data_IF_026874404385
#
_entry.id   IF_026874404385
#
_cell.length_a   1.000
_cell.length_b   1.000
_cell.length_c   1.000
_cell.angle_alpha   90.00
_cell.angle_beta   90.00
_cell.angle_gamma   90.00
#
_symmetry.space_group_name_H-M   'P 1'
#
loop_
_entity.id
_entity.type
_entity.pdbx_description
1 polymer ?
#
# COMPACT_ATOMS: atom_id res chain seq x y z
N UNK A 1 -34.77 -34.05 46.81
CA UNK A 1 -33.55 -33.72 46.74
C UNK A 1 -32.88 -33.16 45.31
N UNK A 2 -32.59 -31.67 45.01
CA UNK A 2 -31.57 -31.19 43.82
C UNK A 2 -30.03 -31.30 44.73
N UNK A 3 -29.53 -32.34 44.46
CA UNK A 3 -28.19 -31.94 44.41
C UNK A 3 -27.29 -30.92 44.13
N UNK A 4 -26.95 -30.09 44.92
CA UNK A 4 -26.44 -28.57 44.58
C UNK A 4 -24.97 -28.82 43.81
N UNK A 5 -25.23 -28.07 42.57
CA UNK A 5 -24.18 -28.61 41.99
C UNK A 5 -22.78 -27.82 42.02
N UNK A 6 -21.37 -28.25 42.31
CA UNK A 6 -19.86 -27.41 42.71
C UNK A 6 -19.94 -26.00 41.35
N UNK A 7 -19.42 -25.50 42.16
CA UNK A 7 -19.73 -23.53 41.54
C UNK A 7 -18.52 -23.52 39.96
N UNK A 8 -17.44 -24.57 40.10
CA UNK A 8 -16.82 -24.91 39.27
C UNK A 8 -17.36 -25.35 37.92
N UNK A 9 -18.88 -26.05 37.99
CA UNK A 9 -19.37 -26.42 36.99
C UNK A 9 -19.82 -24.99 36.11
N UNK A 10 -20.12 -24.82 36.89
CA UNK A 10 -20.48 -23.09 36.15
C UNK A 10 -19.89 -21.88 35.23
N UNK A 11 -18.49 -22.33 35.83
CA UNK A 11 -17.30 -21.57 35.37
C UNK A 11 -16.43 -21.99 34.35
N UNK A 12 -16.94 -23.58 34.14
CA UNK A 12 -16.42 -23.96 33.01
C UNK A 12 -17.62 -23.92 31.49
N UNK A 13 -18.64 -24.05 32.42
CA UNK A 13 -19.88 -23.82 31.01
C UNK A 13 -20.20 -22.43 30.35
N UNK A 14 -19.47 -20.99 31.39
CA UNK A 14 -19.40 -20.05 30.81
C UNK A 14 -18.46 -19.92 30.47
N UNK A 15 -17.13 -20.38 30.56
CA UNK A 15 -15.58 -20.50 29.72
C UNK A 15 -15.96 -20.77 28.39
N UNK A 16 -16.75 -22.16 28.26
CA UNK A 16 -16.72 -23.06 27.12
C UNK A 16 -17.96 -21.85 26.08
N UNK A 17 -19.19 -21.76 26.74
CA UNK A 17 -19.62 -20.45 26.27
C UNK A 17 -18.76 -19.41 25.33
N UNK A 18 -18.21 -19.34 26.45
CA UNK A 18 -17.75 -17.36 25.69
C UNK A 18 -16.36 -18.37 24.47
N UNK A 19 -15.49 -19.41 24.76
CA UNK A 19 -15.17 -19.94 23.66
C UNK A 19 -15.87 -19.73 22.21
N UNK A 20 -16.69 -21.03 21.92
CA UNK A 20 -18.01 -20.85 21.41
C UNK A 20 -18.30 -19.49 20.78
N UNK A 21 -18.64 -18.87 21.70
CA UNK A 21 -19.09 -17.00 21.05
C UNK A 21 -17.85 -16.59 19.83
N UNK A 22 -16.21 -16.74 20.63
CA UNK A 22 -15.31 -16.54 19.77
C UNK A 22 -15.06 -17.53 18.30
N UNK A 23 -15.32 -18.76 18.64
CA UNK A 23 -15.17 -19.67 17.14
C UNK A 23 -15.94 -19.06 15.97
N UNK A 24 -17.41 -18.83 16.62
CA UNK A 24 -18.61 -18.09 15.92
C UNK A 24 -18.24 -17.22 15.39
N UNK A 25 -17.62 -16.19 15.96
CA UNK A 25 -17.20 -14.66 15.53
C UNK A 25 -16.29 -14.74 14.48
N UNK A 26 -15.53 -15.66 14.97
CA UNK A 26 -14.55 -15.88 13.87
C UNK A 26 -14.96 -16.57 12.62
N UNK A 27 -15.72 -17.60 12.54
CA UNK A 27 -16.67 -18.01 11.61
C UNK A 27 -17.01 -16.95 10.54
N UNK A 28 -17.94 -16.67 11.22
CA UNK A 28 -18.80 -14.91 10.24
C UNK A 28 -17.95 -14.20 10.27
N UNK A 29 -16.87 -13.61 10.80
CA UNK A 29 -15.87 -13.21 9.89
C UNK A 29 -15.36 -13.93 8.86
N UNK A 30 -14.57 -14.96 8.82
CA UNK A 30 -14.13 -15.57 7.64
C UNK A 30 -15.00 -15.32 6.56
N UNK A 31 -16.73 -15.52 7.02
CA UNK A 31 -17.51 -15.93 5.72
C UNK A 31 -17.24 -14.71 5.07
N UNK A 32 -17.60 -13.58 5.67
CA UNK A 32 -18.07 -12.38 5.63
C UNK A 32 -16.55 -12.02 4.89
N UNK A 33 -15.33 -11.94 5.12
CA UNK A 33 -14.52 -11.78 4.50
C UNK A 33 -13.95 -12.06 3.06
N UNK A 34 -14.37 -13.71 3.15
CA UNK A 34 -14.66 -14.87 1.53
C UNK A 34 -15.84 -13.91 0.59
N UNK A 35 -16.60 -13.90 1.15
CA UNK A 35 -17.99 -12.47 0.67
C UNK A 35 -17.58 -11.37 0.11
N UNK A 36 -16.58 -10.37 0.93
CA UNK A 36 -16.37 -9.70 0.13
C UNK A 36 -14.86 -9.34 -0.48
N UNK A 37 -14.59 -10.33 -0.44
CA UNK A 37 -13.03 -10.77 -1.44
C UNK A 37 -14.08 -11.31 -3.10
N UNK A 38 -14.71 -11.48 -3.03
CA UNK A 38 -15.27 -12.06 -4.01
C UNK A 38 -16.21 -10.27 -4.66
N UNK A 39 -16.83 -9.68 -3.62
CA UNK A 39 -17.20 -8.41 -4.19
C UNK A 39 -16.15 -7.90 -4.96
N UNK A 40 -15.25 -7.66 -4.80
CA UNK A 40 -13.71 -6.60 -5.06
C UNK A 40 -12.96 -7.17 -6.42
N UNK A 41 -14.40 -7.20 -7.45
CA UNK A 41 -13.70 -7.62 -8.66
C UNK A 41 -13.42 -6.78 -9.53
N UNK A 42 -12.48 -6.50 -9.72
CA UNK A 42 -11.49 -5.13 -10.06
C UNK A 42 -12.20 -5.06 -11.72
N UNK A 43 -13.01 -6.21 -13.10
CA UNK A 43 -13.83 -5.62 -13.85
C UNK A 43 -15.07 -4.69 -13.61
N UNK A 44 -15.65 -4.82 -12.38
CA UNK A 44 -16.71 -4.15 -11.50
C UNK A 44 -16.77 -2.86 -10.87
N UNK A 45 -15.82 -2.80 -10.35
CA UNK A 45 -15.44 -1.45 -9.69
C UNK A 45 -14.80 -0.31 -10.50
N UNK A 46 -15.55 0.68 -9.85
CA UNK A 46 -15.61 2.19 -10.52
C UNK A 46 -14.38 3.01 -9.19
N UNK A 47 -14.48 4.65 -9.74
CA UNK A 47 -13.34 5.43 -9.01
C UNK A 47 -14.72 5.26 -7.42
N UNK A 48 -15.98 5.92 -7.79
CA UNK A 48 -17.14 5.78 -6.77
C UNK A 48 -17.26 5.05 -6.05
N UNK A 49 -17.15 3.49 -6.26
CA UNK A 49 -17.00 2.34 -5.31
C UNK A 49 -15.87 2.50 -4.41
N UNK A 50 -14.47 2.84 -5.24
CA UNK A 50 -13.19 3.05 -4.59
C UNK A 50 -13.53 4.52 -3.45
N UNK A 51 -14.32 5.24 -3.30
CA UNK A 51 -14.62 6.73 -2.45
C UNK A 51 -15.87 6.24 -1.23
N UNK A 52 -16.36 4.98 -1.36
CA UNK A 52 -16.69 4.23 -0.08
C UNK A 52 -15.85 2.91 0.29
N UNK A 53 -14.49 2.67 -0.12
CA UNK A 53 -13.81 1.97 0.61
C UNK A 53 -13.59 2.12 1.73
N UNK A 54 -13.44 1.75 2.53
CA UNK A 54 -12.25 1.50 4.04
C UNK A 54 -10.84 0.90 2.90
N UNK A 55 -9.83 1.81 3.91
CA UNK A 55 -8.43 1.52 3.82
C UNK A 55 -7.72 0.03 3.14
N UNK A 56 -7.66 -0.67 4.23
CA UNK A 56 -7.77 -1.72 3.86
C UNK A 56 -8.46 -2.87 3.07
N UNK A 57 -9.91 -2.29 2.59
CA UNK A 57 -10.84 -3.09 1.11
C UNK A 57 -10.03 -2.32 -0.13
N UNK A 58 -9.26 -1.14 -0.27
CA UNK A 58 -8.83 -0.34 -1.22
C UNK A 58 -7.56 -1.16 -1.60
N UNK A 59 -6.54 -1.09 -0.37
CA UNK A 59 -5.59 -2.17 -0.25
C UNK A 59 -5.72 -3.69 -1.16
N UNK A 60 -7.04 -4.57 -0.64
CA UNK A 60 -7.73 -5.73 -0.99
C UNK A 60 -7.56 -5.42 -2.52
N UNK A 61 -8.43 -4.57 -2.97
CA UNK A 61 -8.49 -4.12 -4.36
C UNK A 61 -7.56 -4.07 -5.38
N UNK A 62 -6.97 -3.50 -5.16
CA UNK A 62 -5.36 -3.18 -5.53
C UNK A 62 -4.53 -4.54 -5.90
N UNK A 63 -4.32 -5.53 -4.13
CA UNK A 63 -4.03 -6.92 -4.59
C UNK A 63 -3.92 -7.63 -5.55
N UNK A 64 -5.84 -7.47 -5.71
CA UNK A 64 -6.61 -8.27 -6.88
C UNK A 64 -6.31 -7.05 -8.38
N UNK A 65 -6.32 -6.47 -8.39
CA UNK A 65 -6.18 -5.79 -9.52
C UNK A 65 -4.55 -5.59 -10.01
N UNK A 66 -3.43 -5.79 -9.76
CA UNK A 66 -2.32 -6.20 -9.88
C UNK A 66 -1.92 -7.61 -10.47
N UNK A 67 -2.82 -8.66 -9.47
CA UNK A 67 -2.88 -9.86 -9.97
C UNK A 67 -3.55 -10.31 -10.83
N UNK A 68 -4.71 -9.67 -11.39
CA UNK A 68 -5.54 -9.66 -12.57
C UNK A 68 -4.82 -9.53 -13.71
N UNK A 69 -4.04 -8.18 -13.52
CA UNK A 69 -3.36 -7.19 -14.69
C UNK A 69 -2.07 -8.56 -15.01
N UNK A 70 -2.00 -9.08 -14.15
CA UNK A 70 -1.07 -10.46 -14.37
C UNK A 70 0.42 -10.18 -14.13
N UNK A 71 0.67 -9.91 -13.24
CA UNK A 71 2.00 -9.17 -12.64
C UNK A 71 2.31 -10.63 -11.77
N UNK A 72 3.50 -10.72 -12.17
CA UNK A 72 4.34 -12.16 -10.82
C UNK A 72 4.48 -11.56 -9.68
N UNK A 73 4.38 -12.66 -8.96
CA UNK A 73 4.78 -12.12 -7.12
C UNK A 73 3.95 -11.34 -6.69
N UNK A 74 2.65 -11.17 -6.46
CA UNK A 74 1.69 -10.43 -6.49
C UNK A 74 1.61 -10.54 -4.95
N UNK A 75 1.94 -9.90 -3.65
CA UNK A 75 1.77 -10.31 -2.37
C UNK A 75 1.13 -9.28 -1.63
N UNK A 76 -0.01 -8.91 -0.92
CA UNK A 76 -0.26 -8.59 0.03
C UNK A 76 0.28 -8.89 1.05
N UNK A 77 0.61 -7.50 1.82
CA UNK A 77 1.44 -7.47 3.48
C UNK A 77 0.73 -7.33 4.59
N UNK A 78 0.99 -7.71 5.58
CA UNK A 78 0.20 -7.73 6.84
C UNK A 78 0.07 -6.50 7.35
N UNK A 79 -1.45 -6.29 7.91
CA UNK A 79 -1.15 -4.68 8.64
C UNK A 79 -0.63 -4.54 10.02
N UNK A 80 -0.50 -6.08 10.28
CA UNK A 80 0.66 -5.94 11.77
C UNK A 80 2.35 -5.98 11.57
N UNK A 81 2.51 -5.84 10.42
CA UNK A 81 3.89 -6.16 9.78
C UNK A 81 4.39 -6.01 8.40
N UNK A 82 3.50 -4.55 7.81
CA UNK A 82 3.91 -4.30 6.42
C UNK A 82 4.79 -3.29 6.07
N UNK A 83 6.18 -3.19 7.32
CA UNK A 83 7.08 -2.42 7.23
C UNK A 83 6.85 -1.41 5.84
N UNK A 84 5.96 -0.53 6.07
CA UNK A 84 5.68 0.80 5.37
C UNK A 84 5.06 0.51 3.77
N UNK A 85 4.99 -1.10 3.20
CA UNK A 85 4.14 -0.86 2.39
C UNK A 85 3.42 -2.25 2.12
N UNK A 86 1.65 -1.47 1.47
CA UNK A 86 0.96 -2.60 1.48
C UNK A 86 0.96 -3.86 0.27
N UNK A 87 1.67 -3.56 -0.40
CA UNK A 87 1.65 -4.57 -1.87
C UNK A 87 3.24 -4.30 -2.06
N UNK A 88 3.60 -5.82 -2.42
CA UNK A 88 4.66 -6.20 -2.92
C UNK A 88 4.63 -6.71 -4.76
N UNK A 89 4.93 -6.66 -5.77
CA UNK A 89 5.18 -7.34 -6.93
C UNK A 89 6.24 -7.57 -7.92
N UNK A 90 6.81 -8.22 -8.71
CA UNK A 90 7.76 -7.86 -9.52
C UNK A 90 6.87 -7.39 -11.08
N UNK A 91 7.90 -6.21 -12.01
CA UNK A 91 7.28 -5.81 -12.62
C UNK A 91 7.73 -6.49 -13.91
N UNK A 92 7.42 -5.98 -15.19
CA UNK A 92 8.26 -7.34 -16.37
C UNK A 92 8.92 -6.90 -16.52
N UNK A 93 9.71 -6.11 -16.45
CA UNK A 93 11.35 -6.39 -16.37
C UNK A 93 12.22 -6.93 -15.53
N UNK A 94 11.62 -7.69 -14.83
CA UNK A 94 12.00 -8.47 -13.21
C UNK A 94 12.63 -7.65 -12.27
N UNK A 95 12.01 -6.93 -12.24
CA UNK A 95 12.33 -5.47 -10.87
C UNK A 95 11.07 -5.74 -9.84
N UNK A 96 11.71 -6.04 -8.72
CA UNK A 96 10.84 -6.29 -7.26
C UNK A 96 10.45 -4.84 -7.14
N UNK A 97 9.07 -3.94 -7.01
CA UNK A 97 8.23 -3.42 -6.50
C UNK A 97 7.67 -3.07 -5.53
N UNK A 98 7.68 -2.41 -4.22
CA UNK A 98 7.08 -2.02 -3.23
C UNK A 98 5.77 -1.16 -3.68
N UNK A 99 4.51 -1.16 -2.97
CA UNK A 99 3.30 -0.08 -2.92
C UNK A 99 2.80 -0.01 -2.06
N UNK A 100 2.94 1.31 -1.62
CA UNK A 100 2.04 2.11 -0.25
C UNK A 100 0.74 2.78 -1.19
N UNK A 101 -0.16 1.63 -0.54
CA UNK A 101 -1.56 2.16 -1.11
C UNK A 101 -2.27 3.41 -0.22
N UNK A 102 -3.19 4.89 -0.64
CA UNK A 102 -3.49 5.22 0.26
C UNK A 102 -5.01 5.82 -0.21
N UNK A 103 -5.92 5.84 0.39
CA UNK A 103 -7.17 5.74 0.56
C UNK A 103 -7.60 7.01 0.73
N UNK A 104 -7.50 8.06 0.14
CA UNK A 104 -8.58 9.29 1.30
C UNK A 104 -9.13 9.73 0.12
N UNK A 105 -10.00 11.12 1.07
CA UNK A 105 -11.25 11.77 0.60
C UNK A 105 -10.40 12.65 -1.13
N UNK A 106 -11.24 12.50 -2.00
CA UNK A 106 -10.41 13.84 -3.23
C UNK A 106 -9.92 14.90 -2.64
N UNK A 107 -10.46 15.50 -2.01
CA UNK A 107 -10.06 16.83 -1.51
C UNK A 107 -8.47 16.84 -0.68
N UNK A 108 -8.54 15.80 0.46
CA UNK A 108 -7.66 15.30 1.28
C UNK A 108 -6.08 14.88 0.36
N UNK A 109 -5.62 15.99 0.73
CA UNK A 109 -3.45 16.11 0.24
C UNK A 109 -3.37 14.65 0.49
N UNK A 110 -2.05 14.03 0.04
CA UNK A 110 -1.11 13.08 0.88
C UNK A 110 -0.31 14.04 1.15
N UNK A 111 0.26 13.60 2.21
CA UNK A 111 1.22 13.98 3.22
C UNK A 111 2.75 13.14 2.47
N UNK A 112 3.29 13.37 3.16
CA UNK A 112 5.38 13.07 3.09
C UNK A 112 5.47 11.53 3.80
N UNK A 113 4.20 11.49 4.44
CA UNK A 113 4.58 10.11 5.16
C UNK A 113 4.39 8.86 4.59
N UNK A 114 3.77 8.88 3.49
CA UNK A 114 3.16 8.01 2.26
C UNK A 114 4.82 7.52 1.89
N UNK A 115 5.60 8.50 0.86
CA UNK A 115 6.69 8.25 0.75
C UNK A 115 7.79 7.77 1.38
N UNK A 116 8.31 8.13 2.87
CA UNK A 116 9.15 7.79 3.83
C UNK A 116 8.78 6.60 4.28
N UNK A 117 7.35 5.66 4.28
CA UNK A 117 7.05 5.07 4.87
C UNK A 117 7.15 3.86 3.62
N UNK A 118 7.21 3.96 2.37
CA UNK A 118 7.46 3.27 1.21
C UNK A 118 9.28 3.47 0.85
N UNK A 119 9.52 4.06 1.12
CA UNK A 119 10.79 4.12 0.73
C UNK A 119 11.95 3.26 1.49
N UNK A 120 11.73 3.44 2.97
CA UNK A 120 11.95 3.10 3.80
C UNK A 120 11.70 1.37 3.67
N UNK A 121 10.77 0.91 3.31
CA UNK A 121 10.55 -0.52 2.68
C UNK A 121 10.84 -1.40 1.98
N UNK A 122 11.99 -1.00 0.81
CA UNK A 122 12.38 -1.22 -0.16
C UNK A 122 13.58 -1.97 0.33
N UNK A 123 14.08 -1.76 1.40
CA UNK A 123 15.23 -2.51 2.00
C UNK A 123 14.88 -3.69 2.24
N UNK A 124 13.65 -4.20 3.07
CA UNK A 124 13.01 -4.65 4.00
C UNK A 124 12.52 -5.77 2.82
N UNK A 125 11.89 -5.31 1.33
CA UNK A 125 11.24 -6.29 0.50
C UNK A 125 12.53 -6.37 -0.03
N UNK A 126 13.85 -6.29 -0.11
CA UNK A 126 14.73 -6.05 -1.60
C UNK A 126 14.30 -5.62 -2.79
N UNK A 127 13.31 -4.61 -2.64
CA UNK A 127 12.81 -3.96 -3.98
C UNK A 127 13.67 -3.24 -4.63
N UNK A 128 13.91 -2.66 -5.70
CA UNK A 128 14.30 -1.86 -6.51
C UNK A 128 13.48 -0.80 -6.97
N UNK A 129 12.21 -0.62 -7.44
CA UNK A 129 11.30 0.37 -6.63
C UNK A 129 10.74 0.46 -6.15
N UNK A 130 9.78 1.62 -5.86
CA UNK A 130 8.73 1.89 -4.85
C UNK A 130 7.75 2.91 -5.35
N UNK A 131 6.34 2.46 -5.59
CA UNK A 131 5.50 3.42 -5.26
C UNK A 131 4.36 4.09 -4.82
N UNK A 132 4.32 4.94 -4.35
CA UNK A 132 2.73 5.31 -4.16
C UNK A 132 1.51 5.82 -4.76
N UNK A 133 0.47 4.87 -4.28
CA UNK A 133 -0.75 5.31 -5.10
C UNK A 133 -1.97 5.51 -4.39
N UNK A 134 -2.55 6.25 -5.19
CA UNK A 134 -3.51 7.23 -3.78
C UNK A 134 -4.93 7.23 -4.83
N UNK A 135 -6.11 7.17 -4.12
CA UNK A 135 -7.19 7.89 -4.41
C UNK A 135 -7.66 9.60 -4.44
N UNK A 136 -6.94 9.82 -3.73
CA UNK A 136 -5.67 11.04 -3.62
C UNK A 136 -5.40 12.19 -4.66
N UNK A 137 -4.68 13.40 -4.05
CA UNK A 137 -4.05 14.26 -4.85
C UNK A 137 -2.56 14.37 -3.78
N UNK A 138 -1.48 14.77 -4.12
CA UNK A 138 -0.32 14.62 -3.55
C UNK A 138 -0.43 16.04 -3.06
N UNK A 139 0.39 16.31 -1.97
CA UNK A 139 1.00 17.56 -1.40
C UNK A 139 1.76 18.21 -2.79
N UNK A 140 2.76 19.30 -2.92
CA UNK A 140 3.43 19.82 -3.39
C UNK A 140 4.94 19.24 -2.57
N UNK A 141 5.04 19.04 -1.29
CA UNK A 141 5.96 18.81 -0.33
C UNK A 141 6.21 17.24 -0.72
N UNK A 142 4.67 16.53 -0.55
CA UNK A 142 4.94 15.16 -0.85
C UNK A 142 5.87 14.69 -2.72
N UNK A 143 5.55 15.58 -3.36
CA UNK A 143 6.07 15.44 -4.68
C UNK A 143 7.55 15.93 -4.67
N UNK A 144 7.46 16.73 -4.26
CA UNK A 144 9.13 17.11 -4.28
C UNK A 144 10.43 15.71 -3.04
N UNK A 145 9.95 15.42 -2.27
CA UNK A 145 10.64 14.38 -1.52
C UNK A 145 10.06 13.24 -2.47
N UNK A 146 8.89 12.77 -3.12
CA UNK A 146 9.16 11.55 -4.24
C UNK A 146 10.17 11.57 -4.99
N UNK A 147 10.42 12.84 -5.99
CA UNK A 147 11.09 13.33 -6.98
C UNK A 147 12.75 12.24 -6.40
N UNK A 148 13.17 13.83 -5.09
CA UNK A 148 14.18 13.26 -4.84
C UNK A 148 14.36 11.73 -4.27
N UNK A 149 14.16 11.32 -4.04
CA UNK A 149 13.84 9.49 -3.31
C UNK A 149 13.63 8.29 -4.80
N UNK A 150 13.05 9.12 -5.77
CA UNK A 150 12.86 8.08 -6.89
C UNK A 150 11.55 6.89 -6.35
N UNK A 151 10.91 7.70 -6.10
CA UNK A 151 9.89 7.26 -5.72
C UNK A 151 8.67 7.43 -6.74
N UNK A 152 7.40 6.83 -7.09
CA UNK A 152 6.70 6.76 -8.48
C UNK A 152 5.52 7.06 -7.71
N UNK A 153 4.76 8.42 -8.05
CA UNK A 153 3.49 8.55 -8.03
C UNK A 153 2.65 8.28 -8.76
N UNK A 154 1.17 7.73 -8.30
CA UNK A 154 0.06 7.30 -8.71
C UNK A 154 -1.16 8.07 -8.42
N UNK A 155 -1.52 8.87 -8.45
CA UNK A 155 -2.57 9.31 -7.92
C UNK A 155 -3.83 9.79 -8.60
N UNK A 156 -4.96 10.03 -7.90
CA UNK A 156 -6.42 9.97 -8.01
C UNK A 156 -6.77 9.61 -9.85
N UNK A 157 -5.91 10.48 -10.52
CA UNK A 157 -6.56 10.79 -11.81
C UNK A 157 -5.12 9.63 -12.84
N UNK A 158 -4.32 9.20 -12.45
CA UNK A 158 -3.80 7.71 -12.70
C UNK A 158 -5.12 6.44 -12.35
N UNK A 159 -5.11 6.59 -10.99
CA UNK A 159 -6.17 5.57 -10.81
C UNK A 159 -7.41 5.18 -11.85
N UNK A 160 -7.67 6.40 -12.22
CA UNK A 160 -9.11 6.28 -12.74
C UNK A 160 -8.72 5.70 -14.46
N UNK A 161 -7.34 6.25 -14.87
CA UNK A 161 -7.31 5.55 -16.27
C UNK A 161 -6.87 4.26 -15.87
N UNK A 162 -6.09 3.56 -14.92
CA UNK A 162 -5.80 1.94 -14.66
C UNK A 162 -7.09 1.37 -14.36
N UNK A 163 -8.11 1.87 -14.08
CA UNK A 163 -9.25 0.98 -13.97
C UNK A 163 -10.24 1.10 -15.35
N UNK A 164 -9.84 2.33 -16.29
CA UNK A 164 -10.10 1.94 -17.20
C UNK A 164 -9.74 1.39 -18.70
N UNK A 165 -8.50 1.58 -18.35
CA UNK A 165 -7.74 0.58 -18.80
C UNK A 165 -7.73 -1.11 -18.94
N UNK A 166 -8.27 -1.19 -17.58
CA UNK A 166 -8.69 -2.43 -16.85
C UNK A 166 -10.16 -3.05 -17.92
N UNK A 167 -10.82 -2.59 -17.59
CA UNK A 167 -12.28 -2.16 -17.92
C UNK A 167 -12.12 -2.64 -19.01
N UNK A 168 -11.04 -2.16 -20.38
CA UNK A 168 -11.41 -2.10 -21.67
C UNK A 168 -10.41 -3.37 -22.43
N UNK A 169 -9.69 -4.19 -21.03
CA UNK A 169 -8.66 -5.04 -21.42
C UNK A 169 -7.63 -4.89 -21.79
N UNK A 170 -7.03 -3.40 -21.87
CA UNK A 170 -5.61 -2.74 -22.14
C UNK A 170 -4.77 -2.77 -21.29
N UNK A 171 -4.41 -4.18 -21.04
CA UNK A 171 -3.99 -4.58 -19.62
C UNK A 171 -2.19 -4.44 -19.81
N UNK A 172 -1.64 -3.67 -21.15
CA UNK A 172 -0.35 -3.32 -21.55
C UNK A 172 -0.52 -1.77 -21.21
N UNK A 173 -1.46 -1.18 -21.27
CA UNK A 173 -1.59 0.22 -20.75
C UNK A 173 -1.18 0.42 -19.29
N UNK A 174 -2.05 -0.23 -19.20
CA UNK A 174 -1.94 0.03 -17.48
C UNK A 174 -1.05 -0.47 -16.82
N UNK A 175 -0.12 -1.04 -17.03
CA UNK A 175 1.15 -1.91 -16.73
C UNK A 175 2.16 -0.88 -17.19
N UNK A 176 2.46 -0.49 -18.64
CA UNK A 176 2.89 0.69 -19.09
C UNK A 176 3.03 1.92 -17.78
N UNK A 177 1.62 2.46 -17.78
CA UNK A 177 1.82 3.35 -16.61
C UNK A 177 2.11 3.24 -15.33
N UNK A 178 1.86 2.34 -14.70
CA UNK A 178 2.42 1.33 -13.51
C UNK A 178 3.97 1.62 -13.72
N UNK A 179 4.50 1.20 -14.53
CA UNK A 179 6.04 0.69 -14.54
C UNK A 179 7.24 1.59 -15.13
N UNK A 180 6.22 3.13 -15.71
CA UNK A 180 6.86 4.32 -16.17
C UNK A 180 7.65 4.87 -14.90
N UNK A 181 8.93 5.25 -15.23
CA UNK A 181 10.04 6.08 -14.20
C UNK A 181 9.09 7.18 -13.54
N UNK A 182 9.89 7.22 -12.24
CA UNK A 182 9.69 8.07 -11.39
C UNK A 182 10.19 9.24 -11.91
N UNK A 183 9.18 10.57 -11.76
CA UNK A 183 9.35 11.96 -11.80
C UNK A 183 10.64 12.41 -11.10
N UNK A 184 11.86 12.70 -11.87
CA UNK A 184 12.92 12.79 -11.06
C UNK A 184 13.74 14.49 -10.62
N UNK A 185 13.16 14.73 -9.16
CA UNK A 185 13.50 16.22 -8.81
C UNK A 185 15.07 16.35 -8.68
N UNK A 186 15.68 17.07 -8.84
CA UNK A 186 16.89 17.72 -8.55
C UNK A 186 17.45 17.62 -6.85
N UNK A 187 18.04 17.44 -6.22
CA UNK A 187 18.77 17.85 -5.12
C UNK A 187 18.46 19.15 -4.53
N UNK A 188 18.00 19.88 -4.16
CA UNK A 188 18.56 21.29 -4.15
C UNK A 188 19.73 21.42 -3.32
N UNK A 189 20.52 20.56 -2.66
CA UNK A 189 21.54 20.58 -2.07
C UNK A 189 22.78 20.01 -3.01
N UNK A 190 22.71 19.45 -4.18
CA UNK A 190 23.60 18.54 -4.92
C UNK A 190 24.21 19.89 -5.49
N UNK A 191 23.33 21.44 -6.10
CA UNK A 191 24.17 22.72 -6.29
C UNK A 191 25.15 23.55 -5.43
N UNK A 192 24.49 23.59 -3.62
CA UNK A 192 24.98 23.84 -3.06
C UNK A 192 26.15 23.17 -2.24
N UNK A 193 26.95 22.83 -2.55
CA UNK A 193 27.94 21.17 -2.38
C UNK A 193 29.35 22.04 -2.57
N UNK A 194 29.53 23.04 -3.51
CA UNK A 194 31.03 23.55 -3.53
C UNK A 194 31.16 25.08 -3.08
N UNK A 195 31.53 25.54 -2.00
CA UNK A 195 32.63 26.46 -2.01
C UNK A 195 33.86 25.40 -1.94
N UNK A 196 34.89 26.26 -2.62
CA UNK A 196 36.08 26.01 -3.27
C UNK A 196 37.08 25.94 -2.01
N UNK A 197 38.04 24.53 -2.27
CA UNK A 197 38.83 24.62 -0.92
C UNK A 197 40.02 25.24 -0.63
N UNK A 198 39.50 25.99 0.30
CA UNK A 198 40.37 27.04 0.95
C UNK A 198 41.73 26.47 1.51
N UNK A 199 42.72 26.80 0.65
CA UNK A 199 44.02 25.82 0.35
C UNK A 199 44.74 26.65 1.86
N UNK A 200 44.78 25.76 2.67
CA UNK A 200 45.00 25.97 3.76
C UNK A 200 46.76 26.08 3.39
N UNK A 201 47.06 27.38 3.12
CA UNK A 201 48.30 27.70 3.61
C UNK A 201 49.42 27.55 4.94
N UNK A 202 49.72 26.21 4.38
CA UNK A 202 50.58 25.70 5.44
C UNK A 202 51.95 26.84 5.76
N UNK A 203 51.63 26.93 7.43
CA UNK A 203 52.18 27.92 7.79
C UNK A 203 53.95 27.70 7.83
N UNK A 204 54.70 27.89 6.62
CA UNK A 204 56.30 28.10 6.94
C UNK A 204 56.95 28.92 7.88
N UNK A 205 57.71 28.55 8.88
CA UNK A 205 58.28 28.65 10.14
C UNK A 205 58.40 29.85 10.58
#
# INVERSE_FOLDING_TARGET
MIAEQPLWVYIIAAVAAIIILILVAKAINRRLARIRRRQLDPSRITIQDIDEMEGSEFEMYLYRFFDELGYEEVYKTKASSDFGADLVFTARDGIRTVLQAKRYQEDSGIGLSAVQEVYASMRYYEAGRSIVLTSARFTPACVTLAGVNGVKLLDRGDLIELIADFKSGCYEEAMDRIEREAELIPSPWKEAAVPARRTLKRARR
#
